data_IF_970205455637
#
_entry.id   IF_970205455637
#
_cell.length_a   1.000
_cell.length_b   1.000
_cell.length_c   1.000
_cell.angle_alpha   90.00
_cell.angle_beta   90.00
_cell.angle_gamma   90.00
#
_symmetry.space_group_name_H-M   'P 1'
#
loop_
_entity.id
_entity.type
_entity.pdbx_description
1 polymer ?
#
# COMPACT_ATOMS: atom_id res chain seq x y z
N UNK A 1 4.96 -22.17 -2.27
CA UNK A 1 5.62 -20.64 -1.91
C UNK A 1 6.73 -21.95 -1.01
N UNK A 2 8.58 -21.18 -1.54
CA UNK A 2 9.24 -21.94 -0.72
C UNK A 2 9.93 -20.30 0.33
N UNK A 3 10.23 -20.89 1.41
CA UNK A 3 10.58 -19.40 2.32
C UNK A 3 12.34 -19.82 2.08
N UNK A 4 13.04 -18.93 1.41
CA UNK A 4 14.42 -18.81 1.63
C UNK A 4 14.96 -17.98 2.28
N UNK A 5 16.21 -18.76 3.11
CA UNK A 5 16.90 -17.94 3.96
C UNK A 5 17.60 -17.12 3.61
N UNK A 6 17.63 -15.46 3.63
CA UNK A 6 18.24 -14.59 3.07
C UNK A 6 19.64 -14.24 4.26
N UNK A 7 20.93 -14.52 3.59
CA UNK A 7 21.93 -14.35 4.30
C UNK A 7 22.23 -13.13 3.22
N UNK A 8 22.22 -11.99 3.70
CA UNK A 8 23.04 -10.60 3.76
C UNK A 8 21.77 -9.69 2.65
N UNK A 9 22.49 -8.61 2.21
CA UNK A 9 21.61 -8.13 1.22
C UNK A 9 21.44 -9.18 -0.22
N UNK A 10 20.36 -8.85 -0.33
CA UNK A 10 19.85 -9.35 -1.75
C UNK A 10 20.71 -8.63 -3.21
N UNK A 11 20.53 -9.60 -4.13
CA UNK A 11 21.47 -8.70 -5.54
C UNK A 11 20.18 -8.23 -5.56
N UNK A 12 20.64 -6.61 -5.70
CA UNK A 12 20.39 -5.29 -6.46
C UNK A 12 21.33 -4.60 -7.48
N UNK A 13 20.52 -3.80 -8.69
CA UNK A 13 21.60 -3.31 -9.66
C UNK A 13 21.41 -1.79 -9.29
N UNK A 14 22.61 -0.96 -10.21
CA UNK A 14 22.95 0.66 -9.94
C UNK A 14 21.49 1.55 -10.03
N UNK A 15 20.13 0.88 -10.37
CA UNK A 15 18.62 1.73 -10.81
C UNK A 15 17.90 1.57 -9.30
N UNK A 16 18.26 0.78 -8.49
CA UNK A 16 17.47 -0.26 -7.07
C UNK A 16 17.89 0.09 -5.72
N UNK A 17 16.92 0.40 -5.00
CA UNK A 17 17.20 0.57 -3.41
C UNK A 17 16.88 -0.39 -2.59
N UNK A 18 17.26 -0.69 -1.53
CA UNK A 18 17.11 -2.04 -0.45
C UNK A 18 16.47 -1.67 0.30
N UNK A 19 15.46 -2.12 0.94
CA UNK A 19 15.22 -1.59 2.23
C UNK A 19 14.68 -2.86 2.98
N UNK A 20 15.26 -2.68 4.30
CA UNK A 20 14.92 -3.36 5.67
C UNK A 20 13.72 -3.34 5.86
N UNK A 21 12.75 -4.49 6.03
CA UNK A 21 11.32 -4.39 5.85
C UNK A 21 11.13 -4.04 7.66
N UNK A 22 10.58 -3.35 8.29
CA UNK A 22 9.86 -3.44 9.30
C UNK A 22 8.62 -3.94 9.62
N UNK A 23 7.99 -3.89 8.40
CA UNK A 23 6.32 -4.50 8.36
C UNK A 23 6.00 -4.93 7.27
N UNK A 24 5.12 -5.60 6.75
CA UNK A 24 4.80 -5.92 5.05
C UNK A 24 3.08 -6.28 5.48
N UNK A 25 2.73 -5.47 4.37
CA UNK A 25 1.24 -5.82 4.83
C UNK A 25 0.85 -6.74 3.63
N UNK A 26 -0.38 -7.75 4.32
CA UNK A 26 -1.07 -8.84 3.40
C UNK A 26 -2.19 -8.29 2.36
N UNK A 27 -2.37 -8.33 1.30
CA UNK A 27 -3.72 -8.29 0.55
C UNK A 27 -3.95 -9.19 -0.13
N UNK A 28 -4.99 -8.93 -0.17
CA UNK A 28 -6.44 -10.00 -0.83
C UNK A 28 -5.12 -10.68 -2.25
N UNK A 29 -4.79 -10.04 -2.86
CA UNK A 29 -4.48 -10.62 -3.95
C UNK A 29 -3.21 -11.55 -3.55
N UNK A 30 -2.54 -11.55 -2.47
CA UNK A 30 -1.62 -12.16 -1.66
C UNK A 30 -1.86 -13.49 -1.60
N UNK A 31 -3.26 -13.45 -1.18
CA UNK A 31 -3.85 -14.64 -1.07
C UNK A 31 -4.67 -15.49 -2.11
N UNK A 32 -5.17 -14.89 -3.07
CA UNK A 32 -5.41 -15.53 -4.41
C UNK A 32 -4.33 -16.08 -5.03
N UNK A 33 -3.13 -15.36 -5.29
CA UNK A 33 -1.58 -16.11 -5.75
C UNK A 33 -1.30 -17.47 -4.76
N UNK A 34 -1.02 -16.78 -3.45
CA UNK A 34 -1.18 -18.23 -2.66
C UNK A 34 -2.33 -19.66 -2.86
N UNK A 35 -3.26 -19.35 -3.32
CA UNK A 35 -4.14 -20.16 -3.93
C UNK A 35 -4.08 -20.69 -5.19
N UNK A 36 -3.23 -20.16 -6.51
CA UNK A 36 -3.28 -20.42 -7.57
C UNK A 36 -4.41 -19.92 -8.20
N UNK A 37 -5.08 -19.38 -7.51
CA UNK A 37 -6.29 -18.36 -8.18
C UNK A 37 -6.13 -17.04 -8.76
N UNK A 38 -5.29 -16.87 -9.39
CA UNK A 38 -4.69 -15.62 -10.28
C UNK A 38 -4.52 -16.14 -11.39
N UNK A 39 -4.95 -16.28 -12.78
CA UNK A 39 -4.53 -16.43 -14.14
C UNK A 39 -3.65 -15.31 -14.50
N UNK A 40 -2.86 -15.28 -15.24
CA UNK A 40 -1.59 -14.13 -15.32
C UNK A 40 -0.73 -13.51 -14.67
N UNK A 41 -0.59 -14.24 -13.39
CA UNK A 41 0.32 -13.42 -12.42
C UNK A 41 1.20 -14.68 -11.55
N UNK A 42 1.30 -15.60 -12.55
CA UNK A 42 2.38 -16.90 -12.58
C UNK A 42 3.88 -16.12 -11.66
N UNK A 43 3.81 -15.13 -12.13
CA UNK A 43 5.49 -14.14 -11.46
C UNK A 43 5.04 -13.44 -10.60
N UNK A 44 4.26 -13.32 -9.62
CA UNK A 44 3.59 -12.77 -8.51
C UNK A 44 4.35 -13.87 -7.28
N UNK A 45 4.90 -12.72 -6.97
CA UNK A 45 5.60 -13.33 -5.23
C UNK A 45 4.99 -12.43 -4.39
N UNK A 46 4.25 -13.04 -2.85
CA UNK A 46 3.66 -11.80 -1.67
C UNK A 46 4.62 -11.18 -1.45
N UNK A 47 3.87 -10.12 -1.17
CA UNK A 47 4.53 -8.30 -0.52
C UNK A 47 4.24 -7.59 -1.27
N UNK A 48 2.88 -6.66 -1.69
CA UNK A 48 2.84 -5.37 -2.55
C UNK A 48 3.24 -4.33 -2.04
N UNK A 49 3.49 -4.14 -0.50
CA UNK A 49 3.77 -2.86 0.13
C UNK A 49 4.35 -3.15 1.67
N UNK A 50 5.19 -2.22 2.06
CA UNK A 50 6.10 -2.42 2.95
C UNK A 50 6.21 -1.21 3.68
N UNK A 51 6.67 -1.20 5.19
CA UNK A 51 7.31 -0.38 5.62
C UNK A 51 8.58 -0.51 6.01
N UNK A 52 10.00 0.37 6.09
CA UNK A 52 11.30 0.06 6.66
C UNK A 52 11.98 1.34 6.27
N UNK A 53 13.59 1.05 6.67
CA UNK A 53 14.25 1.33 6.76
C UNK A 53 15.17 1.34 4.77
N UNK A 54 15.49 2.79 4.15
CA UNK A 54 16.58 2.28 3.04
C UNK A 54 18.01 1.64 3.80
N UNK A 55 18.62 0.37 3.22
CA UNK A 55 19.75 -0.09 3.72
C UNK A 55 20.99 -0.13 2.62
N UNK A 56 20.62 0.01 1.22
CA UNK A 56 21.26 0.34 0.62
C UNK A 56 20.34 1.01 -1.00
N UNK A 57 21.66 1.83 -1.73
CA UNK A 57 20.98 2.56 -2.46
C UNK A 57 21.84 2.31 -3.72
N UNK A 58 21.29 2.13 -5.22
CA UNK A 58 22.30 1.89 -6.27
C UNK A 58 22.87 2.82 -7.09
N UNK A 59 23.61 2.83 -7.83
CA UNK A 59 24.70 3.97 -7.49
C UNK A 59 23.89 5.25 -9.00
N UNK A 60 23.35 5.08 -9.46
CA UNK A 60 22.52 5.98 -10.53
C UNK A 60 21.24 6.36 -9.78
N UNK A 61 20.72 5.81 -8.65
CA UNK A 61 19.83 6.72 -7.76
C UNK A 61 20.57 7.50 -7.38
N UNK A 62 21.76 7.04 -6.53
CA UNK A 62 22.69 8.43 -5.36
C UNK A 62 22.80 9.42 -5.99
N UNK A 63 22.93 9.50 -7.71
CA UNK A 63 23.27 10.29 -8.49
C UNK A 63 22.27 10.88 -9.09
N UNK A 64 21.27 10.84 -9.10
CA UNK A 64 19.96 11.58 -9.56
C UNK A 64 19.88 12.29 -8.69
N UNK A 65 19.63 13.87 -9.11
CA UNK A 65 19.64 15.24 -8.37
C UNK A 65 18.41 15.34 -8.00
N UNK A 66 17.37 14.33 -8.48
CA UNK A 66 15.56 13.92 -7.89
C UNK A 66 15.98 13.42 -6.37
N UNK A 67 16.78 12.42 -6.63
CA UNK A 67 16.73 11.93 -5.37
C UNK A 67 16.37 12.37 -4.49
N UNK A 68 15.80 11.87 -3.21
CA UNK A 68 15.74 12.87 -2.13
C UNK A 68 16.11 11.44 -1.01
N UNK A 69 16.27 10.50 -0.99
CA UNK A 69 16.66 9.18 -0.56
C UNK A 69 17.62 8.96 -0.25
N UNK A 70 17.72 8.61 1.47
CA UNK A 70 19.62 8.49 2.40
C UNK A 70 19.33 6.94 2.44
N UNK A 71 20.16 6.59 3.12
CA UNK A 71 20.85 5.26 3.96
C UNK A 71 19.71 5.53 5.46
N UNK A 72 19.14 5.11 5.67
CA UNK A 72 19.02 5.31 7.12
C UNK A 72 17.30 5.69 7.26
N UNK A 73 16.62 6.53 6.04
CA UNK A 73 15.38 6.66 5.85
C UNK A 73 14.33 6.14 6.01
N UNK A 74 13.44 6.40 6.94
CA UNK A 74 12.03 5.78 7.08
C UNK A 74 11.37 5.59 5.61
N UNK A 75 10.62 4.65 5.15
CA UNK A 75 10.05 5.03 3.96
C UNK A 75 8.98 3.86 4.45
N UNK A 76 8.06 3.91 3.69
CA UNK A 76 7.04 3.12 2.54
C UNK A 76 7.49 3.05 1.36
N UNK A 77 7.41 1.69 0.71
CA UNK A 77 7.49 1.30 -0.68
C UNK A 77 6.27 0.01 -1.29
N UNK A 78 5.87 0.01 -2.42
CA UNK A 78 5.12 -0.53 -3.07
C UNK A 78 6.10 -1.27 -4.55
N UNK A 79 5.58 -3.05 -4.31
CA UNK A 79 5.80 -3.44 -5.56
C UNK A 79 4.85 -3.82 -6.82
N UNK A 80 4.78 -2.43 -7.86
CA UNK A 80 3.95 -2.69 -8.69
C UNK A 80 3.51 -3.94 -9.75
N UNK A 81 4.47 -4.75 -10.48
CA UNK A 81 4.63 -5.64 -11.27
C UNK A 81 4.53 -7.23 -10.75
N UNK A 82 5.64 -7.38 -10.00
CA UNK A 82 5.69 -8.61 -9.10
C UNK A 82 5.32 -8.87 -8.03
N UNK A 83 5.61 -7.91 -6.76
CA UNK A 83 5.46 -8.91 -5.59
C UNK A 83 6.74 -8.78 -5.31
N UNK A 84 7.23 -8.34 -4.18
CA UNK A 84 8.15 -9.44 -3.53
C UNK A 84 8.88 -9.01 -2.13
N UNK A 85 8.14 -7.98 -1.51
CA UNK A 85 8.09 -7.20 -0.62
C UNK A 85 7.91 -8.24 1.02
N UNK A 86 7.47 -9.16 0.90
CA UNK A 86 7.42 -10.33 1.87
C UNK A 86 8.53 -11.02 2.10
N UNK A 87 9.51 -9.91 2.24
CA UNK A 87 10.37 -10.73 2.53
C UNK A 87 11.65 -9.46 3.44
N UNK A 88 12.38 -9.81 4.81
CA UNK A 88 13.17 -8.90 5.64
C UNK A 88 14.38 -7.91 4.57
N UNK A 89 14.50 -7.99 3.76
CA UNK A 89 15.27 -7.17 2.89
C UNK A 89 14.22 -7.33 1.44
N UNK A 90 14.11 -6.20 0.97
CA UNK A 90 12.94 -5.97 -0.25
C UNK A 90 13.68 -4.76 -1.24
N UNK A 91 14.07 -4.94 -3.00
CA UNK A 91 14.66 -4.65 -3.46
C UNK A 91 13.25 -3.93 -3.97
N UNK A 92 13.63 -2.31 -4.13
CA UNK A 92 12.24 -1.47 -4.81
C UNK A 92 13.19 -0.49 -5.90
N UNK A 93 12.16 -0.50 -6.98
CA UNK A 93 12.57 0.81 -8.26
C UNK A 93 12.46 1.93 -6.80
N UNK A 94 13.17 3.42 -7.44
CA UNK A 94 12.86 4.52 -6.67
C UNK A 94 12.14 5.01 -6.68
N UNK A 95 11.31 4.92 -7.93
CA UNK A 95 9.82 5.86 -7.81
C UNK A 95 8.55 5.07 -7.07
N UNK A 96 9.04 3.91 -6.51
CA UNK A 96 8.20 3.51 -5.70
C UNK A 96 8.46 3.50 -4.59
N UNK A 97 9.12 4.24 -4.32
CA UNK A 97 9.92 4.27 -3.11
C UNK A 97 9.58 5.87 -2.24
N UNK A 98 8.56 6.22 -1.03
CA UNK A 98 8.50 6.90 -0.44
C UNK A 98 9.06 7.59 0.75
N UNK A 99 9.96 8.54 1.15
CA UNK A 99 10.00 8.80 2.57
C UNK A 99 9.30 9.44 3.12
N UNK A 100 9.24 8.84 4.59
CA UNK A 100 7.85 9.18 5.97
C UNK A 100 9.08 10.09 6.62
N UNK A 101 7.97 10.73 7.26
CA UNK A 101 8.62 11.23 8.90
C UNK A 101 8.70 10.18 9.70
N UNK A 102 10.01 10.52 10.60
CA UNK A 102 9.93 9.25 11.93
C UNK A 102 8.96 9.17 12.52
N UNK A 103 7.53 9.93 12.68
CA UNK A 103 6.26 9.63 13.56
C UNK A 103 5.96 8.35 12.84
N UNK A 104 6.05 8.47 11.50
CA UNK A 104 5.22 7.18 10.56
C UNK A 104 6.15 5.73 10.71
N UNK A 105 6.75 6.08 11.13
CA UNK A 105 7.86 4.64 11.63
C UNK A 105 7.31 3.52 12.30
N UNK A 106 5.87 3.14 11.97
CA UNK A 106 5.14 1.98 12.84
C UNK A 106 4.61 0.97 12.41
N UNK A 107 4.62 -0.17 12.78
CA UNK A 107 3.97 -1.38 12.25
C UNK A 107 2.76 -1.40 11.80
N UNK A 108 2.14 -0.58 12.36
CA UNK A 108 0.26 -0.60 11.81
C UNK A 108 0.25 0.35 10.64
N UNK A 109 1.42 1.38 10.45
CA UNK A 109 1.25 2.07 9.05
C UNK A 109 1.56 1.13 7.39
N UNK A 110 2.18 -0.35 7.74
CA UNK A 110 2.68 -0.32 6.96
C UNK A 110 1.65 -1.17 5.76
N UNK A 111 0.26 -1.24 6.21
CA UNK A 111 -0.52 -1.15 5.06
C UNK A 111 -1.67 -0.24 4.62
N UNK A 112 -0.67 0.76 4.75
CA UNK A 112 -2.17 2.20 4.37
C UNK A 112 -1.77 2.23 2.84
N UNK A 113 -0.60 2.48 2.55
CA UNK A 113 -0.64 3.05 1.48
C UNK A 113 -0.66 2.34 0.01
N UNK A 114 -1.59 1.03 -0.07
CA UNK A 114 -1.97 0.53 -1.44
C UNK A 114 -3.65 0.37 -1.33
N UNK A 115 -4.06 0.76 0.12
CA UNK A 115 -5.31 0.87 0.25
C UNK A 115 -6.40 2.17 -0.09
N UNK A 116 -5.02 3.40 0.15
CA UNK A 116 -5.62 4.55 0.12
C UNK A 116 -5.02 4.89 -1.66
N UNK A 117 -3.91 4.86 -1.89
CA UNK A 117 -3.69 4.78 -3.25
C UNK A 117 -4.43 4.14 -4.46
N UNK A 118 -5.22 3.07 -3.89
CA UNK A 118 -6.04 2.38 -5.06
C UNK A 118 -7.36 2.99 -5.17
N UNK A 119 -7.91 3.60 -3.84
CA UNK A 119 -9.29 4.49 -3.41
C UNK A 119 -9.19 5.75 -3.90
N UNK A 120 -7.46 6.46 -3.97
CA UNK A 120 -7.64 7.31 -4.56
C UNK A 120 -7.49 7.66 -6.26
N UNK A 121 -6.87 6.48 -7.09
CA UNK A 121 -7.10 6.53 -8.34
C UNK A 121 -8.31 6.45 -8.55
N UNK A 122 -8.87 5.01 -7.95
CA UNK A 122 -10.01 5.41 -8.50
C UNK A 122 -11.22 6.55 -8.47
N UNK A 123 -11.51 6.98 -7.13
CA UNK A 123 -12.36 8.57 -7.19
C UNK A 123 -11.98 9.50 -7.91
N UNK A 124 -10.72 9.52 -7.33
CA UNK A 124 -10.04 11.04 -8.47
C UNK A 124 -9.37 10.64 -10.07
N UNK A 125 -8.62 10.14 -10.34
CA UNK A 125 -8.04 9.92 -11.73
C UNK A 125 -8.89 9.37 -12.14
N UNK A 126 -9.71 7.72 -11.95
CA UNK A 126 -10.59 7.05 -13.12
C UNK A 126 -12.03 7.94 -13.28
N UNK A 127 -12.55 8.33 -11.79
CA UNK A 127 -13.73 8.79 -11.91
C UNK A 127 -13.83 10.34 -11.87
N UNK A 128 -13.23 11.19 -12.27
CA UNK A 128 -12.91 12.22 -12.71
C UNK A 128 -12.75 13.56 -11.16
N UNK A 129 -12.86 12.63 -9.99
CA UNK A 129 -13.02 13.49 -8.93
C UNK A 129 -14.27 13.73 -8.35
N UNK A 130 -14.67 13.16 -6.87
CA UNK A 130 -15.66 13.42 -6.26
C UNK A 130 -15.90 15.71 -5.99
N UNK A 131 -16.87 15.64 -5.84
CA UNK A 131 -16.91 16.82 -5.67
C UNK A 131 -17.97 17.22 -4.40
N UNK A 132 -17.80 18.17 -3.44
CA UNK A 132 -18.28 18.29 -1.88
C UNK A 132 -19.97 18.06 -2.99
N UNK A 133 -20.85 17.39 -1.53
CA UNK A 133 -22.41 17.58 -1.97
C UNK A 133 -22.79 16.25 -2.84
N UNK A 134 -21.80 15.82 -3.21
CA UNK A 134 -22.13 13.87 -4.37
C UNK A 134 -22.28 13.34 -3.49
N UNK A 135 -23.47 12.22 -3.91
CA UNK A 135 -23.76 11.10 -3.67
C UNK A 135 -22.94 10.27 -3.87
N UNK A 136 -22.52 9.04 -2.82
CA UNK A 136 -21.39 8.19 -3.45
C UNK A 136 -21.58 6.79 -2.58
N UNK A 137 -21.85 5.66 -3.26
CA UNK A 137 -22.36 4.13 -2.76
C UNK A 137 -20.61 3.69 -2.46
N UNK A 138 -20.48 2.88 -1.58
CA UNK A 138 -19.18 2.63 -1.14
C UNK A 138 -19.40 0.76 -0.76
N UNK A 139 -18.90 0.09 -1.89
CA UNK A 139 -19.31 -1.30 -1.31
C UNK A 139 -18.00 -1.67 -0.48
N UNK A 140 -18.84 -3.06 0.52
CA UNK A 140 -18.05 -3.17 1.41
C UNK A 140 -16.58 -2.40 2.17
N UNK A 141 -17.54 -1.20 2.82
CA UNK A 141 -16.67 -0.24 3.45
C UNK A 141 -15.77 -0.66 4.53
N UNK A 142 -16.12 -1.59 5.15
CA UNK A 142 -15.32 -2.15 6.60
C UNK A 142 -14.09 -2.83 6.17
N UNK A 143 -13.96 -3.28 4.28
CA UNK A 143 -12.26 -3.22 4.25
C UNK A 143 -11.54 -1.85 3.89
N UNK A 144 -9.86 -2.53 3.75
CA UNK A 144 -8.99 -1.79 3.56
C UNK A 144 -9.42 -0.28 2.71
N UNK A 145 -9.84 -0.85 1.63
CA UNK A 145 -9.67 -0.19 0.41
C UNK A 145 -10.91 0.78 0.31
N UNK A 146 -12.38 0.06 1.28
CA UNK A 146 -13.45 0.62 1.34
C UNK A 146 -13.37 1.83 2.57
N UNK A 147 -12.66 1.29 3.29
CA UNK A 147 -12.07 2.54 4.70
C UNK A 147 -11.48 3.66 4.42
N UNK A 148 -9.92 3.18 3.02
CA UNK A 148 -9.66 4.59 2.81
C UNK A 148 -10.48 5.20 1.72
N UNK A 149 -11.29 4.79 0.92
CA UNK A 149 -12.55 5.88 0.20
C UNK A 149 -13.36 6.28 1.54
N UNK A 150 -14.30 5.94 2.22
CA UNK A 150 -14.94 6.34 3.04
C UNK A 150 -14.09 8.02 3.82
N UNK A 151 -12.49 7.57 4.19
CA UNK A 151 -11.79 8.58 4.35
C UNK A 151 -11.76 9.90 3.21
N UNK A 152 -11.31 9.68 1.95
CA UNK A 152 -10.83 10.31 1.07
C UNK A 152 -12.37 11.36 0.55
N UNK A 153 -13.33 10.09 0.99
CA UNK A 153 -14.91 11.03 0.89
C UNK A 153 -15.47 11.74 1.52
N UNK A 154 -14.93 11.38 2.49
CA UNK A 154 -15.33 12.71 3.60
C UNK A 154 -14.87 13.82 3.77
N UNK A 155 -13.42 13.88 3.20
CA UNK A 155 -12.64 14.68 3.11
C UNK A 155 -13.22 15.77 2.04
N UNK A 156 -13.65 15.04 0.91
CA UNK A 156 -13.94 16.03 -0.43
C UNK A 156 -15.43 16.28 -0.12
N UNK A 157 -16.36 16.07 1.20
CA UNK A 157 -17.50 16.47 1.58
C UNK A 157 -18.27 15.71 1.15
N UNK A 158 -18.17 14.67 0.26
CA UNK A 158 -18.93 14.05 -0.51
C UNK A 158 -20.15 13.46 0.70
N UNK A 159 -21.67 12.93 0.34
CA UNK A 159 -22.55 11.96 0.71
C UNK A 159 -21.81 10.36 0.74
N UNK A 160 -21.74 9.56 1.89
CA UNK A 160 -21.68 8.29 1.99
C UNK A 160 -22.79 7.66 1.92
N UNK A 161 -23.27 6.88 1.42
CA UNK A 161 -23.50 5.75 1.42
C UNK A 161 -22.66 4.47 1.68
N UNK A 162 -23.13 3.46 2.67
CA UNK A 162 -22.12 2.12 2.48
C UNK A 162 -22.65 0.89 2.68
N UNK A 163 -21.87 -0.19 2.03
CA UNK A 163 -22.84 -1.33 2.50
C UNK A 163 -21.28 -2.31 2.86
N UNK A 164 -21.82 -3.39 4.10
CA UNK A 164 -21.30 -4.20 4.91
C UNK A 164 -22.06 -5.45 5.50
N UNK A 165 -21.53 -6.07 6.11
CA UNK A 165 -21.76 -7.43 6.64
C UNK A 165 -22.00 -6.60 7.58
N UNK A 166 -23.65 -7.32 8.50
CA UNK A 166 -24.73 -7.10 9.47
C UNK A 166 -23.56 -6.79 10.66
N UNK A 167 -22.67 -7.67 10.94
CA UNK A 167 -21.49 -7.79 12.24
C UNK A 167 -20.48 -6.30 11.90
N UNK A 168 -20.07 -5.72 10.79
CA UNK A 168 -19.59 -4.91 10.40
C UNK A 168 -20.13 -3.41 10.52
N UNK A 169 -21.34 -3.58 10.26
CA UNK A 169 -22.09 -2.27 10.41
C UNK A 169 -22.31 -1.49 11.47
N UNK A 170 -22.21 -1.63 12.42
CA UNK A 170 -21.63 -1.00 13.75
C UNK A 170 -20.53 -0.35 13.95
N UNK A 171 -19.23 -1.02 13.37
CA UNK A 171 -18.04 -0.45 13.20
C UNK A 171 -17.86 1.12 12.28
N UNK A 172 -18.83 0.76 11.19
CA UNK A 172 -18.77 1.70 10.36
C UNK A 172 -19.56 3.04 10.73
N UNK A 173 -20.95 2.70 11.64
CA UNK A 173 -21.43 4.00 12.44
C UNK A 173 -20.63 4.51 13.40
N UNK A 174 -19.78 3.67 14.19
CA UNK A 174 -18.90 3.88 15.62
C UNK A 174 -17.59 5.03 14.92
N UNK A 175 -17.22 4.30 14.16
CA UNK A 175 -15.80 5.10 13.60
C UNK A 175 -15.72 6.14 12.65
N UNK A 176 -16.39 5.96 11.70
CA UNK A 176 -16.60 6.90 10.81
C UNK A 176 -17.80 7.78 10.64
N UNK A 177 -19.04 7.48 11.53
CA UNK A 177 -20.13 8.49 11.68
C UNK A 177 -21.01 8.36 10.39
N UNK A 178 -20.70 7.16 9.79
CA UNK A 178 -21.92 7.07 8.69
C UNK A 178 -23.49 6.59 8.76
N UNK A 179 -24.03 7.21 8.50
CA UNK A 179 -25.82 7.22 8.76
C UNK A 179 -26.27 6.23 7.82
N UNK A 180 -26.15 5.70 6.78
CA UNK A 180 -26.60 4.99 5.84
C UNK A 180 -25.50 3.91 5.49
N UNK A 181 -25.64 2.62 5.72
CA UNK A 181 -24.75 1.66 6.00
C UNK A 181 -25.99 0.34 6.25
#
# INVERSE_FOLDING_TARGET
MKFTECVGLPAYNDDQIVIKTKGVSMQFKDIMTAMDALIGFDDYEPGMECIGRVVAIGKNVARDPKNNLQIGDPVVAFAHKYGHLLRTYGVADPLSVQKIPESMYKVEYAGIFIVFITAYYSLHVRAGGIKPGQTILIHAAAGGVGQAAVKLCQLWGANIIASASASKQQFLRETYGLEHV
#
